data_IF_587725511241
#
_entry.id   IF_587725511241
#
_cell.length_a   1.000
_cell.length_b   1.000
_cell.length_c   1.000
_cell.angle_alpha   90.00
_cell.angle_beta   90.00
_cell.angle_gamma   90.00
#
_symmetry.space_group_name_H-M   'P 1'
#
loop_
_entity.id
_entity.type
_entity.pdbx_description
1 polymer ?
#
# COMPACT_ATOMS: atom_id res chain seq x y z
N UNK A 1 -20.78 3.60 8.09
CA UNK A 1 -19.53 4.42 7.31
C UNK A 1 -19.28 5.43 9.28
N UNK A 2 -17.82 4.60 9.35
CA UNK A 2 -17.68 5.22 10.54
C UNK A 2 -16.89 6.73 10.67
N UNK A 3 -17.52 7.52 11.38
CA UNK A 3 -16.74 9.01 11.42
C UNK A 3 -15.38 9.30 11.78
N UNK A 4 -14.32 9.81 11.88
CA UNK A 4 -13.40 9.97 12.56
C UNK A 4 -13.30 10.34 13.88
N UNK A 5 -14.89 10.18 14.58
CA UNK A 5 -15.04 10.49 15.57
C UNK A 5 -15.83 9.20 16.28
N UNK A 6 -15.55 8.06 15.62
CA UNK A 6 -15.85 6.78 16.35
C UNK A 6 -14.74 5.54 16.32
N UNK A 7 -13.48 6.39 15.94
CA UNK A 7 -11.98 5.61 15.99
C UNK A 7 -12.04 5.58 17.83
N UNK A 8 -11.03 3.91 18.29
CA UNK A 8 -10.93 4.76 19.42
C UNK A 8 -9.76 5.05 19.57
N UNK A 9 -9.67 5.34 21.16
CA UNK A 9 -8.71 6.57 21.55
C UNK A 9 -7.93 5.80 21.69
N UNK A 10 -6.55 6.02 21.03
CA UNK A 10 -5.10 5.45 21.84
C UNK A 10 -4.43 4.47 20.75
N UNK A 11 -3.17 3.54 20.84
CA UNK A 11 -2.81 2.50 20.05
C UNK A 11 -3.82 1.35 19.74
N UNK A 12 -4.11 0.99 18.89
CA UNK A 12 -5.16 0.49 18.44
C UNK A 12 -3.68 -1.51 17.91
N UNK A 13 -4.42 -2.08 18.01
CA UNK A 13 -3.88 -3.17 18.07
C UNK A 13 -4.15 -3.81 16.37
N UNK A 14 -3.38 -5.08 15.63
CA UNK A 14 -4.18 -5.20 14.44
C UNK A 14 -5.41 -6.09 14.71
N UNK A 15 -5.27 -6.69 15.93
CA UNK A 15 -6.34 -7.73 15.73
C UNK A 15 -7.75 -6.89 16.02
N UNK A 16 -7.66 -5.41 17.10
CA UNK A 16 -8.83 -4.37 16.91
C UNK A 16 -8.93 -4.26 15.53
N UNK A 17 -7.80 -3.60 14.87
CA UNK A 17 -8.45 -2.90 13.53
C UNK A 17 -9.03 -4.33 12.51
N UNK A 18 -8.80 -5.22 12.55
CA UNK A 18 -9.36 -6.36 11.55
C UNK A 18 -10.94 -6.19 12.10
N UNK A 19 -11.00 -6.16 13.00
CA UNK A 19 -12.63 -5.59 13.60
C UNK A 19 -13.14 -4.84 13.54
N UNK A 20 -12.86 -3.46 12.65
CA UNK A 20 -13.40 -2.02 12.32
C UNK A 20 -14.21 -2.51 11.25
N UNK A 21 -15.41 -1.87 11.02
CA UNK A 21 -16.07 -1.92 10.30
C UNK A 21 -15.79 -0.68 9.47
N UNK A 22 -14.64 -0.53 8.12
CA UNK A 22 -14.23 0.97 7.62
C UNK A 22 -14.89 0.89 6.70
N UNK A 23 -15.18 1.93 5.76
CA UNK A 23 -16.31 2.03 4.67
C UNK A 23 -15.04 2.26 3.25
N UNK A 24 -14.91 1.39 2.82
CA UNK A 24 -13.99 1.22 1.34
C UNK A 24 -13.99 2.85 0.60
N UNK A 25 -14.80 4.15 0.76
CA UNK A 25 -14.89 5.06 0.09
C UNK A 25 -13.73 6.27 0.38
N UNK A 26 -12.96 5.57 1.41
CA UNK A 26 -11.79 6.11 1.88
C UNK A 26 -10.56 5.53 2.40
N UNK A 27 -9.22 5.35 1.91
CA UNK A 27 -8.31 4.47 2.62
C UNK A 27 -7.66 4.82 3.44
N UNK A 28 -7.62 3.63 4.97
CA UNK A 28 -7.02 3.76 6.04
C UNK A 28 -6.50 3.08 5.85
N UNK A 29 -4.95 3.36 7.07
CA UNK A 29 -3.83 2.60 7.43
C UNK A 29 -4.10 2.53 8.94
N UNK A 30 -3.86 1.22 9.61
CA UNK A 30 -2.58 1.20 10.87
C UNK A 30 -1.27 1.62 10.78
N UNK A 31 -0.86 2.34 11.39
CA UNK A 31 0.69 3.05 11.38
C UNK A 31 1.04 2.67 12.57
N UNK A 32 2.20 2.03 13.56
CA UNK A 32 2.64 2.16 14.92
C UNK A 32 0.97 2.16 15.81
N UNK A 33 0.11 1.53 15.45
CA UNK A 33 -1.12 1.86 16.11
C UNK A 33 -2.09 3.09 16.33
N UNK A 34 -1.15 4.22 15.03
CA UNK A 34 -2.17 5.14 14.94
C UNK A 34 -3.09 4.90 13.43
N UNK A 35 -4.24 4.93 13.82
CA UNK A 35 -5.35 5.03 12.44
C UNK A 35 -4.80 6.52 11.54
N UNK A 36 -4.52 6.25 10.53
CA UNK A 36 -4.66 7.32 9.19
C UNK A 36 -5.47 7.09 8.36
N UNK A 37 -6.05 8.07 7.45
CA UNK A 37 -6.35 8.38 6.59
C UNK A 37 -6.26 8.79 5.62
N UNK A 38 -6.29 8.44 4.52
CA UNK A 38 -5.33 8.82 3.09
C UNK A 38 -6.32 8.90 2.10
N UNK A 39 -6.29 10.83 1.93
CA UNK A 39 -7.05 11.36 1.31
C UNK A 39 -7.26 10.54 -0.29
N UNK A 40 -8.33 11.03 -1.49
CA UNK A 40 -8.38 11.06 -2.21
C UNK A 40 -7.14 11.28 -2.84
N UNK A 41 -6.04 10.69 -3.94
CA UNK A 41 -5.31 11.47 -4.71
C UNK A 41 -5.73 12.21 -5.73
N UNK A 42 -4.88 13.24 -6.03
CA UNK A 42 -5.04 14.09 -7.33
C UNK A 42 -5.13 13.39 -8.66
N UNK A 43 -5.51 14.18 -9.28
CA UNK A 43 -5.17 13.58 -11.21
C UNK A 43 -3.84 13.14 -11.20
N UNK A 44 -2.93 14.39 -11.12
CA UNK A 44 -1.33 13.97 -11.25
C UNK A 44 -1.05 12.89 -10.44
N UNK A 45 -1.52 12.66 -9.42
CA UNK A 45 -0.72 11.20 -8.48
C UNK A 45 -1.05 10.23 -8.88
N UNK A 46 -2.56 10.48 -10.17
CA UNK A 46 -2.44 9.27 -10.57
C UNK A 46 -1.94 8.92 -11.81
N UNK A 47 -1.67 9.96 -12.42
CA UNK A 47 -0.50 9.98 -13.98
C UNK A 47 0.59 9.19 -13.04
N UNK A 48 1.47 9.99 -12.12
CA UNK A 48 2.35 9.51 -11.63
C UNK A 48 1.88 7.62 -11.27
N UNK A 49 1.47 8.06 -10.91
CA UNK A 49 1.23 6.13 -10.02
C UNK A 49 1.29 5.04 -11.02
N UNK A 50 0.09 5.61 -11.97
CA UNK A 50 -0.09 4.69 -13.24
C UNK A 50 1.38 4.43 -13.95
N UNK A 51 2.10 5.64 -13.85
CA UNK A 51 3.73 5.47 -15.33
C UNK A 51 4.84 5.30 -14.16
N UNK A 52 4.83 4.80 -12.93
CA UNK A 52 5.33 4.52 -12.24
C UNK A 52 5.39 3.08 -12.72
N UNK A 53 3.80 2.34 -11.76
CA UNK A 53 3.75 1.07 -11.88
C UNK A 53 3.92 0.35 -13.08
N UNK A 54 3.49 1.20 -14.46
CA UNK A 54 4.10 0.75 -15.60
C UNK A 54 5.54 0.67 -16.00
N UNK A 55 6.72 1.85 -15.65
CA UNK A 55 7.95 1.55 -15.84
C UNK A 55 8.91 0.38 -15.03
N UNK A 56 7.86 -0.21 -13.69
CA UNK A 56 8.62 -1.12 -12.32
C UNK A 56 8.00 -2.51 -13.10
N UNK A 57 6.78 -2.32 -13.61
CA UNK A 57 6.66 -3.92 -14.37
C UNK A 57 7.36 -4.04 -15.25
N UNK A 58 7.68 -3.12 -16.66
CA UNK A 58 8.66 -3.11 -17.47
C UNK A 58 10.11 -3.88 -17.29
N UNK A 59 10.49 -3.28 -16.06
CA UNK A 59 11.93 -3.69 -15.89
C UNK A 59 12.28 -4.58 -14.63
N UNK A 60 10.86 -5.26 -13.99
CA UNK A 60 11.11 -5.51 -13.00
C UNK A 60 11.83 -7.48 -13.08
N UNK A 61 12.73 -8.05 -12.40
CA UNK A 61 12.71 -9.49 -12.27
C UNK A 61 11.57 -10.43 -12.50
N UNK A 62 11.68 -10.67 -13.75
CA UNK A 62 11.39 -12.36 -13.55
C UNK A 62 10.65 -13.22 -12.71
N UNK A 63 10.95 -12.72 -11.35
CA UNK A 63 10.88 -13.55 -10.39
C UNK A 63 9.74 -12.78 -9.68
N UNK A 64 9.16 -10.85 -10.02
CA UNK A 64 8.83 -10.15 -9.64
C UNK A 64 7.54 -10.46 -10.05
N UNK A 65 6.47 -9.47 -9.31
CA UNK A 65 4.80 -8.75 -10.12
C UNK A 65 5.14 -7.54 -8.88
N UNK A 66 4.79 -5.95 -9.89
CA UNK A 66 3.81 -5.15 -9.28
C UNK A 66 2.74 -5.12 -9.04
N UNK A 67 2.15 -4.58 -7.69
CA UNK A 67 1.36 -4.46 -7.60
C UNK A 67 1.15 -3.20 -6.87
N UNK A 68 -0.07 -2.26 -7.36
CA UNK A 68 -0.22 -1.07 -6.82
C UNK A 68 -1.70 -0.69 -5.75
N UNK A 69 -1.81 0.27 -4.51
CA UNK A 69 -2.83 0.00 -4.04
C UNK A 69 -3.25 -1.01 -3.02
N UNK A 70 -2.21 -2.48 -2.55
CA UNK A 70 -2.58 -3.81 -2.62
C UNK A 70 -2.12 -3.22 -0.68
N UNK A 71 -3.12 -4.09 0.22
CA UNK A 71 -3.06 -3.96 1.45
C UNK A 71 -2.06 -4.54 2.14
N UNK A 72 -0.81 -4.52 2.93
CA UNK A 72 0.23 -5.15 3.59
C UNK A 72 0.46 -5.27 5.05
N UNK A 73 0.51 -6.14 5.24
CA UNK A 73 0.39 -5.78 7.15
C UNK A 73 2.38 -6.59 7.72
N UNK A 74 2.54 -5.77 8.37
CA UNK A 74 4.30 -5.41 8.74
C UNK A 74 4.14 -5.90 9.93
N UNK A 75 4.19 -7.30 10.24
CA UNK A 75 5.04 -7.34 11.66
C UNK A 75 6.58 -7.37 11.95
N UNK A 76 6.99 -6.85 13.31
CA UNK A 76 8.52 -7.21 13.37
C UNK A 76 8.71 -7.94 12.42
N UNK A 77 10.23 -7.41 11.46
CA UNK A 77 10.87 -8.19 10.53
C UNK A 77 10.16 -9.10 9.76
N UNK A 78 8.85 -9.01 9.54
CA UNK A 78 8.38 -10.11 8.87
C UNK A 78 7.03 -9.38 8.45
N UNK A 79 7.22 -9.22 6.64
CA UNK A 79 6.11 -9.03 5.46
C UNK A 79 4.81 -10.22 5.95
N UNK A 80 3.58 -9.85 6.12
CA UNK A 80 2.72 -10.58 5.67
C UNK A 80 1.75 -10.18 5.08
N UNK A 81 1.47 -10.98 3.75
CA UNK A 81 0.39 -10.34 2.76
C UNK A 81 -1.05 -10.98 3.72
N UNK A 82 -2.30 -9.85 3.63
CA UNK A 82 -3.42 -10.63 4.31
C UNK A 82 -4.31 -10.41 3.22
N UNK A 83 -5.46 -11.81 3.14
CA UNK A 83 -5.96 -11.77 2.00
C UNK A 83 -6.84 -10.86 0.98
N UNK A 84 -6.07 -11.05 -0.07
CA UNK A 84 -6.62 -12.28 -1.53
C UNK A 84 -5.16 -12.55 -1.93
N UNK A 85 -5.25 -14.20 -1.49
CA UNK A 85 -4.34 -15.08 -2.28
C UNK A 85 -2.80 -15.37 -1.56
N UNK A 86 -2.83 -16.64 -1.14
CA UNK A 86 -1.72 -17.36 -0.01
C UNK A 86 -1.60 -18.10 -0.81
N UNK A 87 0.12 -17.91 -1.24
CA UNK A 87 1.06 -18.59 -2.61
C UNK A 87 2.23 -17.68 -2.87
N UNK A 88 2.55 -18.13 -3.45
CA UNK A 88 4.06 -18.05 -4.32
C UNK A 88 4.83 -16.71 -4.06
N UNK A 89 5.96 -16.26 -2.70
CA UNK A 89 5.86 -15.37 -2.41
C UNK A 89 7.47 -15.02 -2.72
N UNK A 90 7.84 -13.82 -2.74
CA UNK A 90 9.10 -12.97 -3.72
C UNK A 90 9.49 -12.28 -2.20
N UNK A 91 10.96 -12.47 -1.74
CA UNK A 91 11.62 -12.02 -1.33
C UNK A 91 13.02 -11.27 -1.64
N UNK A 92 12.88 -10.13 -1.55
CA UNK A 92 14.28 -9.58 -2.32
C UNK A 92 14.92 -9.42 -0.59
N UNK A 93 15.95 -10.00 -0.59
CA UNK A 93 17.58 -9.97 -0.13
C UNK A 93 17.93 -8.36 0.19
N UNK A 94 17.85 -7.60 -0.79
CA UNK A 94 18.59 -6.46 -1.34
C UNK A 94 17.95 -5.25 -1.55
N UNK A 95 17.63 -4.46 -1.56
CA UNK A 95 16.32 -3.34 -2.25
C UNK A 95 17.35 -3.38 -4.01
N UNK A 96 15.86 -3.51 -4.71
CA UNK A 96 16.36 -3.11 -6.28
C UNK A 96 16.23 -1.64 -6.63
N UNK A 97 17.19 -1.56 -6.99
CA UNK A 97 17.42 0.17 -7.35
C UNK A 97 17.04 0.11 -8.66
N UNK A 98 16.21 0.92 -9.17
CA UNK A 98 15.29 1.27 -10.49
C UNK A 98 15.66 2.74 -10.09
N UNK A 99 15.70 3.33 -11.61
CA UNK A 99 15.69 4.86 -12.07
C UNK A 99 15.37 5.17 -12.62
N UNK A 100 14.48 6.41 -12.48
CA UNK A 100 13.47 7.09 -13.44
C UNK A 100 13.82 8.52 -13.60
N UNK A 101 13.01 9.22 -14.77
CA UNK A 101 13.39 10.73 -14.62
C UNK A 101 11.69 11.27 -14.72
N UNK A 102 11.48 12.44 -13.91
CA UNK A 102 10.33 13.15 -13.53
C UNK A 102 9.33 12.96 -14.77
N UNK A 103 10.37 13.51 -15.98
CA UNK A 103 9.35 13.30 -17.07
C UNK A 103 8.54 12.15 -17.68
N UNK A 104 9.72 11.05 -17.21
CA UNK A 104 8.76 9.88 -17.41
C UNK A 104 7.71 9.64 -16.72
N UNK A 105 7.12 10.01 -15.44
CA UNK A 105 6.45 9.80 -14.79
C UNK A 105 5.23 10.66 -14.88
N UNK A 106 5.22 12.11 -15.44
CA UNK A 106 4.70 13.20 -15.51
C UNK A 106 4.05 13.29 -16.88
N UNK A 107 4.11 11.93 -17.76
CA UNK A 107 3.57 11.80 -19.45
C UNK A 107 2.34 11.19 -19.43
N UNK A 108 1.02 11.52 -20.05
CA UNK A 108 0.01 11.14 -19.74
C UNK A 108 0.06 9.83 -20.51
#
# INVERSE_FOLDING_TARGET
MAGLAEFPRGLVTLEEWDALELGDARRWELVEGSILMTPRPRPLHQVVSKNLTRLLDERRPDSLVVLQEVEVVLREGTYQRVEATVGDWVRTKEPVALDFTLDQLTQP
#
